data_IF_943081900968
#
_entry.id   IF_943081900968
#
_cell.length_a   1.000
_cell.length_b   1.000
_cell.length_c   1.000
_cell.angle_alpha   90.00
_cell.angle_beta   90.00
_cell.angle_gamma   90.00
#
_symmetry.space_group_name_H-M   'P 1'
#
loop_
_entity.id
_entity.type
_entity.pdbx_description
1 polymer ?
#
# COMPACT_ATOMS: atom_id res chain seq x y z
N UNK A 1 31.52 -7.79 -19.01
CA UNK A 1 31.57 -9.10 -18.95
C UNK A 1 31.68 -8.64 -17.42
N UNK A 2 30.20 -8.86 -16.93
CA UNK A 2 29.85 -8.49 -15.41
C UNK A 2 29.01 -9.38 -14.79
N UNK A 3 29.34 -10.02 -13.67
CA UNK A 3 28.69 -11.53 -13.00
C UNK A 3 27.33 -11.45 -12.86
N UNK A 4 26.51 -12.14 -13.31
CA UNK A 4 24.92 -12.11 -12.95
C UNK A 4 24.78 -12.72 -11.73
N UNK A 5 24.43 -12.14 -10.50
CA UNK A 5 24.19 -12.61 -9.48
C UNK A 5 22.35 -13.40 -9.57
N UNK A 6 22.29 -14.05 -9.70
CA UNK A 6 20.37 -14.65 -9.74
C UNK A 6 20.34 -15.13 -8.08
N UNK A 7 19.69 -14.39 -7.23
CA UNK A 7 19.04 -14.57 -6.24
C UNK A 7 17.81 -15.16 -6.50
N UNK A 8 17.85 -16.45 -6.52
CA UNK A 8 16.27 -17.11 -6.99
C UNK A 8 15.64 -16.50 -5.36
N UNK A 9 14.52 -15.78 -5.98
CA UNK A 9 12.92 -15.97 -5.28
C UNK A 9 12.22 -16.91 -5.45
N UNK A 10 12.03 -17.87 -4.14
CA UNK A 10 11.33 -19.03 -3.99
C UNK A 10 9.91 -18.57 -4.23
N UNK A 11 9.41 -18.69 -4.75
CA UNK A 11 7.90 -18.52 -5.65
C UNK A 11 6.98 -19.60 -4.99
N UNK A 12 5.91 -19.46 -3.37
CA UNK A 12 5.64 -20.27 -3.20
C UNK A 12 4.11 -19.76 -3.43
N UNK A 13 3.72 -20.61 -4.72
CA UNK A 13 2.19 -20.67 -5.07
C UNK A 13 1.62 -21.51 -4.18
N UNK A 14 1.34 -20.76 -3.12
CA UNK A 14 0.00 -21.84 -2.08
C UNK A 14 -1.10 -21.96 -2.54
N UNK A 15 -1.54 -23.31 -3.31
CA UNK A 15 -2.87 -23.44 -3.24
C UNK A 15 -3.10 -24.30 -2.20
N UNK A 16 -4.03 -23.82 -1.57
CA UNK A 16 -4.39 -24.18 -0.33
C UNK A 16 -5.64 -25.03 -0.73
N UNK A 17 -5.71 -26.54 -0.42
CA UNK A 17 -7.17 -27.11 -0.55
C UNK A 17 -6.57 -27.49 1.14
N UNK A 18 -7.89 -27.75 1.97
CA UNK A 18 -7.70 -27.66 3.00
C UNK A 18 -7.87 -29.11 3.43
N UNK A 19 -7.18 -29.64 4.58
CA UNK A 19 -7.84 -30.20 5.78
C UNK A 19 -6.78 -30.08 7.30
N UNK A 20 -7.93 -30.19 8.22
CA UNK A 20 -7.35 -30.19 9.73
C UNK A 20 -6.76 -31.57 10.03
N UNK A 21 -5.24 -31.61 10.75
CA UNK A 21 -5.71 -32.62 12.19
C UNK A 21 -4.83 -31.91 12.97
N UNK A 22 -4.66 -32.17 14.58
CA UNK A 22 -4.21 -31.45 15.28
C UNK A 22 -2.39 -32.09 16.09
N UNK A 23 -1.92 -31.62 17.08
CA UNK A 23 -1.05 -31.54 18.14
C UNK A 23 0.67 -32.03 18.23
N UNK A 24 1.38 -31.04 18.78
CA UNK A 24 1.82 -31.56 19.90
C UNK A 24 3.42 -31.02 19.83
N UNK A 25 3.43 -29.63 20.44
CA UNK A 25 4.54 -29.61 21.60
C UNK A 25 6.04 -29.82 21.59
N UNK A 26 7.05 -29.04 21.59
CA UNK A 26 7.90 -29.17 22.57
C UNK A 26 9.23 -28.37 22.16
N UNK A 27 10.12 -28.10 23.22
CA UNK A 27 11.68 -27.46 23.67
C UNK A 27 12.16 -26.51 23.09
N UNK A 28 12.26 -25.34 24.07
CA UNK A 28 13.01 -24.98 24.94
C UNK A 28 15.06 -24.49 24.49
N UNK A 29 15.03 -22.91 24.53
CA UNK A 29 16.40 -22.47 25.52
C UNK A 29 16.07 -21.15 25.36
N UNK A 30 16.02 -19.91 26.33
CA UNK A 30 16.92 -20.06 27.40
C UNK A 30 17.91 -19.05 26.98
N UNK A 31 17.59 -17.47 27.23
CA UNK A 31 18.23 -17.28 28.95
C UNK A 31 17.74 -15.38 28.64
N UNK A 32 17.49 -14.20 29.53
CA UNK A 32 18.06 -14.43 30.63
C UNK A 32 17.57 -12.83 31.38
N UNK A 33 16.81 -13.04 32.61
CA UNK A 33 15.95 -12.54 33.69
C UNK A 33 17.19 -11.52 34.37
N UNK A 34 16.48 -10.34 34.81
CA UNK A 34 17.33 -8.88 35.15
C UNK A 34 16.29 -8.48 36.10
N UNK A 35 16.51 -8.72 37.57
CA UNK A 35 15.46 -8.46 38.57
C UNK A 35 15.84 -7.28 39.17
N UNK A 36 14.67 -6.72 39.53
CA UNK A 36 15.19 -5.79 41.35
C UNK A 36 14.88 -4.09 40.67
N UNK A 37 14.41 -2.86 41.79
CA UNK A 37 13.50 -2.74 42.65
C UNK A 37 12.55 -1.55 42.65
N UNK A 38 11.69 -1.10 43.31
CA UNK A 38 10.72 -0.23 44.14
C UNK A 38 10.93 0.93 44.09
N UNK A 39 10.20 1.79 43.79
CA UNK A 39 9.50 3.00 44.80
C UNK A 39 8.44 2.89 44.62
N UNK A 40 7.23 2.66 45.67
CA UNK A 40 6.05 3.20 46.15
C UNK A 40 6.41 5.19 46.35
N UNK A 41 4.85 5.86 45.60
CA UNK A 41 4.26 6.64 46.27
C UNK A 41 2.90 6.73 45.85
N UNK A 42 1.76 6.72 46.79
CA UNK A 42 0.22 7.03 47.26
C UNK A 42 -0.04 8.42 46.68
N UNK A 43 -1.22 8.60 46.10
CA UNK A 43 -2.23 9.45 46.59
C UNK A 43 -3.38 9.50 46.14
N UNK A 44 -4.41 9.10 46.81
CA UNK A 44 -5.98 9.20 46.62
C UNK A 44 -6.42 9.93 46.10
N UNK A 45 -7.75 10.15 45.52
CA UNK A 45 -8.99 10.98 45.65
C UNK A 45 -9.18 11.73 43.99
N UNK A 46 -9.98 11.72 43.19
CA UNK A 46 -11.30 11.38 44.05
C UNK A 46 -12.35 11.04 42.35
N UNK A 47 -13.58 10.30 42.69
CA UNK A 47 -13.73 9.56 41.39
C UNK A 47 -15.33 10.67 40.89
N UNK A 48 -15.08 11.24 40.14
CA UNK A 48 -16.41 11.48 39.02
C UNK A 48 -17.12 10.60 37.87
N UNK A 49 -18.25 10.38 38.30
CA UNK A 49 -18.80 9.81 37.51
C UNK A 49 -19.64 10.55 36.43
N UNK A 50 -19.14 10.11 34.87
CA UNK A 50 -19.58 10.47 33.99
C UNK A 50 -19.96 9.38 32.99
N UNK A 51 -21.13 8.87 33.30
CA UNK A 51 -21.74 7.54 32.12
C UNK A 51 -21.83 7.96 30.36
N UNK A 52 -20.20 7.35 30.37
CA UNK A 52 -20.47 6.83 28.43
C UNK A 52 -20.38 5.38 28.31
N UNK A 53 -21.26 5.16 27.38
CA UNK A 53 -21.36 3.41 27.52
C UNK A 53 -20.16 2.93 27.26
N UNK A 54 -19.51 1.93 28.33
CA UNK A 54 -18.81 0.99 27.46
C UNK A 54 -18.84 -0.11 26.68
N UNK A 55 -18.01 0.42 25.56
CA UNK A 55 -17.60 -0.14 24.88
C UNK A 55 -16.34 -1.23 25.95
N UNK A 56 -16.81 -2.47 25.65
CA UNK A 56 -16.11 -3.77 26.03
C UNK A 56 -14.45 -3.74 24.99
N UNK A 57 -13.77 -2.64 25.14
CA UNK A 57 -12.63 -3.05 24.38
C UNK A 57 -11.64 -4.05 25.45
N UNK A 58 -11.68 -4.97 25.12
CA UNK A 58 -10.71 -5.94 25.47
C UNK A 58 -9.10 -5.48 24.51
N UNK A 59 -8.67 -4.99 25.64
CA UNK A 59 -6.92 -4.55 25.31
C UNK A 59 -5.88 -5.39 24.14
N UNK A 60 -6.10 -4.43 23.04
CA UNK A 60 -5.37 -4.96 21.50
C UNK A 60 -3.97 -5.42 21.67
N UNK A 61 -3.78 -6.67 21.40
CA UNK A 61 -2.57 -7.56 21.67
C UNK A 61 -1.86 -6.88 20.63
N UNK A 62 -0.81 -6.15 20.53
CA UNK A 62 -0.34 -6.05 18.93
C UNK A 62 0.58 -7.12 18.84
N UNK A 63 0.96 -8.01 19.41
CA UNK A 63 2.12 -8.70 19.29
C UNK A 63 1.21 -10.02 18.80
N UNK A 64 0.34 -10.42 18.94
CA UNK A 64 -0.80 -11.40 18.22
C UNK A 64 -0.02 -11.26 16.94
N UNK A 65 -0.44 -12.61 16.09
CA UNK A 65 -0.74 -12.56 14.66
C UNK A 65 -2.29 -12.40 14.35
N UNK A 66 -2.18 -11.87 13.83
CA UNK A 66 -4.46 -11.68 13.38
C UNK A 66 -4.27 -11.81 12.02
N UNK A 67 -2.94 -12.71 11.71
CA UNK A 67 -3.70 -13.14 9.91
C UNK A 67 -4.70 -13.95 9.48
N UNK A 68 -4.87 -15.11 10.77
CA UNK A 68 -5.74 -15.85 10.23
C UNK A 68 -7.41 -15.53 10.83
N UNK A 69 -7.53 -14.18 11.67
CA UNK A 69 -8.82 -13.46 12.07
C UNK A 69 -9.37 -12.40 10.54
N UNK A 70 -8.24 -11.93 10.11
CA UNK A 70 -8.32 -11.30 9.28
C UNK A 70 -8.68 -11.55 7.78
N UNK A 71 -7.67 -12.56 7.78
CA UNK A 71 -8.51 -13.87 6.71
C UNK A 71 -9.74 -13.89 6.48
N UNK A 72 -10.66 -14.47 7.83
CA UNK A 72 -11.94 -15.20 8.21
C UNK A 72 -12.67 -13.77 7.97
N UNK A 73 -12.83 -12.48 8.59
CA UNK A 73 -13.63 -11.40 8.65
C UNK A 73 -12.97 -11.07 7.14
N UNK A 74 -12.37 -11.05 5.84
CA UNK A 74 -12.53 -10.54 4.76
C UNK A 74 -12.96 -11.80 4.16
N UNK A 75 -12.99 -12.89 3.90
CA UNK A 75 -13.73 -13.46 3.73
C UNK A 75 -15.54 -13.62 4.16
N UNK A 76 -15.89 -13.48 5.17
CA UNK A 76 -17.08 -13.52 5.74
C UNK A 76 -17.70 -12.29 4.83
N UNK A 77 -16.50 -11.10 4.89
CA UNK A 77 -17.36 -9.68 4.16
C UNK A 77 -17.57 -10.39 2.71
N UNK A 78 -16.55 -10.58 1.73
CA UNK A 78 -16.87 -11.59 0.38
C UNK A 78 -18.20 -12.40 0.36
N UNK A 79 -18.70 -13.04 1.38
CA UNK A 79 -19.52 -13.70 1.20
C UNK A 79 -20.78 -13.13 1.85
N UNK A 80 -20.88 -12.16 2.33
CA UNK A 80 -21.99 -11.40 2.77
C UNK A 80 -22.53 -10.61 1.38
N UNK A 81 -21.62 -10.08 0.84
CA UNK A 81 -22.25 -9.31 -0.85
C UNK A 81 -22.41 -9.76 -1.54
N UNK A 82 -23.34 -8.81 -2.43
CA UNK A 82 -24.11 -9.17 -3.56
C UNK A 82 -23.66 -8.98 -4.87
N UNK A 83 -22.53 -7.59 -4.47
CA UNK A 83 -21.87 -6.89 -5.90
C UNK A 83 -20.52 -6.88 -5.21
N UNK A 84 -19.58 -6.33 -6.57
CA UNK A 84 -18.00 -6.39 -6.52
C UNK A 84 -17.80 -4.81 -5.75
N UNK A 85 -19.08 -4.17 -6.37
CA UNK A 85 -19.52 -2.65 -5.90
C UNK A 85 -19.42 -2.93 -4.00
N UNK A 86 -20.36 -3.71 -3.60
CA UNK A 86 -20.59 -3.54 -2.13
C UNK A 86 -19.46 -4.55 -1.81
N UNK A 87 -18.68 -5.42 -2.54
CA UNK A 87 -17.77 -6.51 -1.83
C UNK A 87 -16.86 -5.65 -1.37
N UNK A 88 -16.14 -4.85 -2.33
CA UNK A 88 -14.85 -3.64 -1.90
C UNK A 88 -15.20 -2.68 -0.57
N UNK A 89 -16.73 -2.46 -0.46
CA UNK A 89 -17.42 -1.25 0.78
C UNK A 89 -17.16 -2.38 1.72
N UNK A 90 -17.31 -3.36 1.57
CA UNK A 90 -17.73 -4.52 3.22
C UNK A 90 -16.14 -5.13 3.54
N UNK A 91 -14.86 -5.21 2.12
CA UNK A 91 -13.80 -5.34 3.03
C UNK A 91 -13.17 -3.88 3.96
N UNK A 92 -13.24 -2.74 2.88
CA UNK A 92 -13.36 -1.70 3.68
C UNK A 92 -13.53 -1.46 5.23
N UNK A 93 -14.75 -1.98 5.65
CA UNK A 93 -15.00 -1.30 6.74
C UNK A 93 -14.46 -2.35 7.57
N UNK A 94 -13.91 -3.96 6.95
CA UNK A 94 -12.92 -4.50 7.73
C UNK A 94 -11.25 -4.25 7.94
N UNK A 95 -11.21 -3.20 6.82
CA UNK A 95 -10.16 -2.39 7.12
C UNK A 95 -10.58 -1.09 8.25
N UNK A 96 -11.22 -0.46 7.90
CA UNK A 96 -11.85 0.59 9.18
C UNK A 96 -11.78 0.09 10.48
N UNK A 97 -11.91 -0.95 10.31
CA UNK A 97 -12.34 -1.87 12.01
C UNK A 97 -11.05 -1.68 12.46
N UNK A 98 -10.03 -2.85 12.01
CA UNK A 98 -8.50 -2.72 12.21
C UNK A 98 -7.92 -0.96 12.17
N UNK A 99 -8.02 -0.19 11.23
CA UNK A 99 -8.08 1.15 11.87
C UNK A 99 -8.14 1.75 13.36
N UNK A 100 -9.34 1.54 13.47
CA UNK A 100 -9.52 1.87 15.23
C UNK A 100 -9.12 0.95 15.87
N UNK A 101 -8.23 0.17 15.84
CA UNK A 101 -7.29 -1.18 16.61
C UNK A 101 -6.13 -0.19 16.52
N UNK A 102 -5.33 -0.09 15.19
CA UNK A 102 -4.02 0.51 15.11
C UNK A 102 -3.89 1.76 15.68
N UNK A 103 -5.43 2.55 15.94
CA UNK A 103 -5.11 4.21 16.60
C UNK A 103 -4.43 3.73 17.99
N UNK A 104 -4.73 2.61 18.52
CA UNK A 104 -4.63 2.42 20.21
C UNK A 104 -3.11 1.85 20.09
N UNK A 105 -2.50 2.01 19.63
CA UNK A 105 -1.05 1.74 19.36
C UNK A 105 -0.58 3.20 20.16
N UNK A 106 0.51 2.52 20.83
CA UNK A 106 1.46 3.61 21.89
C UNK A 106 2.63 3.96 21.98
N UNK A 107 3.23 2.89 21.36
CA UNK A 107 5.06 2.83 20.89
C UNK A 107 5.17 2.51 19.24
N UNK A 108 5.93 3.18 18.35
CA UNK A 108 6.46 2.38 17.07
C UNK A 108 6.56 0.77 17.12
N UNK A 109 6.87 -0.14 17.74
CA UNK A 109 6.81 -1.13 17.35
C UNK A 109 5.20 -1.74 17.37
N UNK A 110 4.18 -1.06 18.14
CA UNK A 110 3.01 -1.54 17.94
C UNK A 110 2.22 -1.26 16.40
N UNK A 111 3.01 0.29 16.47
CA UNK A 111 2.65 1.25 15.18
C UNK A 111 3.16 0.45 13.90
N UNK A 112 4.22 -0.30 13.76
CA UNK A 112 5.47 -1.48 12.87
C UNK A 112 4.18 -2.43 12.89
N UNK A 113 3.65 -3.57 14.13
CA UNK A 113 3.25 -4.54 14.14
C UNK A 113 1.76 -3.87 13.36
N UNK A 114 1.04 -3.32 13.72
CA UNK A 114 -0.31 -3.14 13.00
C UNK A 114 -0.22 -2.75 12.07
N UNK A 115 0.70 -2.29 11.32
CA UNK A 115 0.58 -1.76 9.96
C UNK A 115 0.58 -2.77 8.79
N UNK A 116 1.16 -4.07 8.87
CA UNK A 116 0.68 -5.33 8.04
C UNK A 116 -0.69 -5.53 8.07
N UNK A 117 -1.18 -5.54 8.91
CA UNK A 117 -2.60 -5.75 8.85
C UNK A 117 -3.69 -5.47 7.80
N UNK A 118 -3.35 -3.98 7.35
CA UNK A 118 -3.47 -3.58 6.45
C UNK A 118 -3.46 -4.50 4.90
N UNK A 119 -2.52 -4.21 4.49
CA UNK A 119 -1.91 -5.16 3.49
C UNK A 119 -2.45 -6.49 3.50
N UNK A 120 -2.72 -7.37 5.02
CA UNK A 120 -3.09 -8.19 4.60
C UNK A 120 -4.51 -8.29 4.29
N UNK A 121 -5.16 -7.83 4.76
CA UNK A 121 -6.99 -6.93 4.64
C UNK A 121 -6.79 -7.27 2.87
N UNK A 122 -6.10 -6.07 2.14
CA UNK A 122 -6.14 -6.12 0.54
C UNK A 122 -5.61 -7.18 -0.23
N UNK A 123 -4.56 -7.37 0.37
CA UNK A 123 -4.34 -8.73 -0.30
C UNK A 123 -5.06 -10.24 -0.79
N UNK A 124 -5.70 -10.43 1.01
CA UNK A 124 -6.40 -11.49 1.07
C UNK A 124 -7.45 -11.62 -0.44
N UNK A 125 -8.18 -10.18 -0.02
CA UNK A 125 -9.09 -9.69 -1.20
C UNK A 125 -8.70 -9.54 -2.44
N UNK A 126 -7.67 -9.16 -3.31
CA UNK A 126 -6.63 -9.53 -4.09
C UNK A 126 -6.74 -10.91 -4.45
N UNK A 127 -6.57 -12.00 -3.64
CA UNK A 127 -6.04 -13.08 -3.73
C UNK A 127 -7.59 -14.41 -4.75
N UNK A 128 -8.42 -13.40 -3.42
CA UNK A 128 -10.17 -13.75 -3.91
C UNK A 128 -10.57 -13.56 -4.98
N UNK A 129 -10.32 -11.86 -5.58
CA UNK A 129 -11.08 -11.20 -6.84
C UNK A 129 -9.69 -11.97 -8.01
N UNK A 130 -8.97 -12.49 -8.07
CA UNK A 130 -8.13 -13.22 -8.95
C UNK A 130 -8.42 -14.77 -8.97
N UNK A 131 -8.48 -15.30 -8.40
CA UNK A 131 -8.86 -16.35 -8.11
C UNK A 131 -10.62 -16.34 -9.18
N UNK A 132 -11.49 -16.13 -8.47
CA UNK A 132 -12.81 -15.56 -9.21
C UNK A 132 -12.73 -15.00 -10.58
N UNK A 133 -11.01 -14.35 -11.13
CA UNK A 133 -11.33 -13.91 -12.39
C UNK A 133 -10.94 -14.60 -13.20
N UNK A 134 -9.67 -15.77 -12.84
CA UNK A 134 -9.12 -16.68 -13.36
C UNK A 134 -9.98 -17.57 -14.10
N UNK A 135 -10.86 -17.85 -12.85
CA UNK A 135 -11.92 -19.03 -13.13
C UNK A 135 -12.84 -18.71 -14.22
N UNK A 136 -13.07 -17.10 -14.36
CA UNK A 136 -14.36 -16.55 -15.23
C UNK A 136 -13.66 -16.16 -16.77
N UNK A 137 -12.48 -15.52 -16.79
CA UNK A 137 -12.11 -14.71 -18.15
C UNK A 137 -11.96 -16.11 -18.96
N UNK A 138 -11.88 -15.54 -20.39
CA UNK A 138 -11.94 -16.21 -21.25
C UNK A 138 -10.11 -16.19 -21.36
N UNK A 139 -9.57 -17.17 -22.38
CA UNK A 139 -7.75 -16.96 -22.95
C UNK A 139 -7.40 -15.94 -22.95
N UNK A 140 -8.28 -15.27 -23.55
CA UNK A 140 -7.67 -14.07 -24.25
C UNK A 140 -6.90 -12.72 -23.04
N UNK A 141 -8.57 -12.59 -22.48
CA UNK A 141 -8.70 -11.59 -21.54
C UNK A 141 -7.52 -12.12 -20.18
N UNK A 142 -7.84 -13.56 -20.18
CA UNK A 142 -7.05 -13.83 -18.94
C UNK A 142 -5.46 -14.25 -19.34
N UNK A 143 -4.95 -14.31 -20.73
CA UNK A 143 -3.34 -13.54 -21.00
C UNK A 143 -3.19 -12.50 -20.90
N UNK A 144 -3.88 -11.17 -20.92
CA UNK A 144 -3.58 -9.91 -21.28
C UNK A 144 -3.58 -9.64 -19.73
N UNK A 145 -4.39 -9.94 -18.95
CA UNK A 145 -4.50 -9.28 -17.35
C UNK A 145 -3.20 -9.97 -16.66
N UNK A 146 -2.78 -11.19 -17.11
CA UNK A 146 -1.81 -12.22 -16.48
C UNK A 146 -0.58 -11.44 -16.37
N UNK A 147 -0.67 -10.96 -17.77
CA UNK A 147 0.89 -10.57 -18.03
C UNK A 147 0.74 -9.01 -17.14
N UNK A 148 -0.41 -8.22 -17.23
CA UNK A 148 -0.47 -7.25 -16.66
C UNK A 148 -0.03 -7.45 -14.33
N UNK A 149 -0.67 -8.29 -14.48
CA UNK A 149 -0.97 -8.75 -12.92
C UNK A 149 0.89 -9.56 -12.24
N UNK A 150 1.49 -9.81 -13.49
CA UNK A 150 2.81 -10.65 -13.45
C UNK A 150 3.70 -9.38 -13.16
N UNK A 151 3.51 -8.84 -14.20
CA UNK A 151 4.18 -7.19 -14.33
C UNK A 151 4.16 -6.31 -12.77
N UNK A 152 3.18 -6.25 -12.46
CA UNK A 152 2.81 -4.98 -11.25
C UNK A 152 3.46 -6.05 -10.23
N UNK A 153 3.39 -7.89 -9.67
CA UNK A 153 3.97 -8.67 -8.89
C UNK A 153 5.48 -8.07 -8.84
N UNK A 154 6.41 -8.17 -10.35
CA UNK A 154 7.76 -8.05 -10.39
C UNK A 154 8.47 -6.45 -9.98
N UNK A 155 7.50 -5.53 -10.01
CA UNK A 155 8.04 -3.93 -9.78
C UNK A 155 7.51 -3.65 -8.21
N UNK A 156 6.69 -4.29 -7.51
CA UNK A 156 6.56 -3.64 -6.08
C UNK A 156 7.68 -3.47 -5.25
N UNK A 157 8.95 -4.62 -5.33
CA UNK A 157 10.19 -4.37 -4.30
C UNK A 157 10.70 -3.31 -5.02
N UNK A 158 11.11 -2.75 -6.18
CA UNK A 158 11.79 -1.82 -7.07
C UNK A 158 10.50 -0.58 -6.44
N UNK A 159 9.43 -0.40 -6.82
CA UNK A 159 8.87 0.88 -6.14
C UNK A 159 8.94 1.03 -4.33
N UNK A 160 8.98 -0.18 -3.38
CA UNK A 160 9.14 0.42 -2.44
C UNK A 160 10.57 0.96 -2.71
N UNK A 161 11.83 0.02 -2.87
CA UNK A 161 13.25 1.25 -3.02
C UNK A 161 12.93 2.50 -3.21
N UNK A 162 12.87 2.64 -4.73
CA UNK A 162 12.54 4.05 -5.08
C UNK A 162 11.92 5.38 -4.63
N UNK A 163 10.38 4.34 -3.98
CA UNK A 163 10.02 5.50 -3.29
C UNK A 163 10.39 5.70 -1.47
N UNK A 164 10.68 4.68 -0.78
CA UNK A 164 11.37 5.13 0.52
C UNK A 164 13.09 5.24 0.82
N UNK A 165 13.28 4.36 -0.30
CA UNK A 165 15.08 4.35 -0.10
C UNK A 165 14.96 2.48 0.30
N UNK A 166 16.71 2.34 0.95
CA UNK A 166 17.08 0.73 1.30
C UNK A 166 16.59 1.03 2.53
N UNK A 167 16.04 -0.24 3.01
CA UNK A 167 14.98 -0.16 4.69
C UNK A 167 15.99 -0.58 5.51
N UNK A 168 17.71 -0.64 5.27
CA UNK A 168 18.56 0.21 6.36
C UNK A 168 19.13 1.58 6.71
N UNK A 169 18.73 1.91 5.79
CA UNK A 169 18.88 3.56 6.22
C UNK A 169 17.54 4.29 6.33
N UNK A 170 16.07 3.41 6.49
CA UNK A 170 14.88 3.98 6.59
C UNK A 170 14.82 4.36 8.11
N UNK A 171 15.30 3.74 8.77
CA UNK A 171 15.45 3.84 10.50
C UNK A 171 14.11 2.94 10.98
N UNK A 172 13.26 3.26 12.16
CA UNK A 172 12.55 2.42 13.04
C UNK A 172 10.87 2.28 12.19
N UNK A 173 10.62 3.72 11.55
CA UNK A 173 9.50 3.50 11.05
C UNK A 173 9.41 3.15 9.57
N UNK A 174 10.38 2.67 8.94
CA UNK A 174 10.13 2.02 7.53
C UNK A 174 9.03 0.84 7.26
N UNK A 175 8.98 -0.12 8.13
CA UNK A 175 7.59 -0.72 8.71
C UNK A 175 6.32 -0.24 7.69
N UNK A 176 6.37 0.86 8.92
CA UNK A 176 5.07 1.63 8.41
C UNK A 176 4.43 1.57 7.56
N UNK A 177 5.89 2.77 6.94
CA UNK A 177 6.04 3.28 5.39
C UNK A 177 5.62 2.20 4.61
N UNK A 178 6.49 1.21 4.47
CA UNK A 178 6.55 0.28 3.20
C UNK A 178 4.99 -0.80 3.53
N UNK A 179 4.61 -1.05 4.71
CA UNK A 179 3.25 -1.41 4.52
C UNK A 179 1.91 -0.63 3.67
N UNK A 180 2.29 0.66 4.43
CA UNK A 180 1.20 1.54 4.14
C UNK A 180 1.18 2.07 2.24
N UNK A 181 2.78 1.80 1.57
CA UNK A 181 2.64 1.60 0.19
C UNK A 181 1.98 0.68 -0.61
N UNK A 182 2.17 -0.74 0.46
CA UNK A 182 2.23 -2.10 0.10
C UNK A 182 0.15 -2.09 -0.45
N UNK A 183 -0.15 -1.65 0.88
CA UNK A 183 -1.63 -1.78 1.66
C UNK A 183 -2.02 -0.72 0.18
N UNK A 184 -1.69 0.79 -0.45
CA UNK A 184 -2.44 1.50 -1.25
C UNK A 184 -1.94 0.93 -2.29
N UNK A 185 -1.22 0.27 -3.28
CA UNK A 185 -0.51 -0.29 -4.04
C UNK A 185 -1.86 -1.87 -4.11
N UNK A 186 -2.13 -2.79 -3.50
CA UNK A 186 -3.13 -3.96 -3.11
C UNK A 186 -4.36 -3.23 -3.16
N UNK A 187 -4.65 -2.10 -2.53
CA UNK A 187 -5.85 -1.44 -2.96
C UNK A 187 -6.17 -1.00 -4.40
N UNK A 188 -5.27 -0.56 -4.69
CA UNK A 188 -5.14 -0.34 -6.47
C UNK A 188 -5.87 -1.08 -7.31
N UNK A 189 -4.80 -1.96 -6.59
CA UNK A 189 -4.72 -3.31 -7.59
C UNK A 189 -6.61 -4.64 -7.58
N UNK A 190 -6.91 -4.35 -6.24
CA UNK A 190 -8.11 -4.77 -6.19
C UNK A 190 -9.01 -4.10 -6.74
N UNK A 191 -9.05 -2.81 -6.84
CA UNK A 191 -10.23 -2.19 -7.77
C UNK A 191 -9.85 -2.15 -9.59
N UNK A 192 -8.84 -2.25 -9.79
CA UNK A 192 -8.54 -2.82 -10.96
C UNK A 192 -8.95 -4.16 -11.40
N UNK A 193 -8.58 -5.59 -10.57
CA UNK A 193 -8.92 -6.70 -10.67
C UNK A 193 -10.83 -6.98 -10.80
N UNK A 194 -11.29 -6.25 -9.90
CA UNK A 194 -12.86 -6.11 -9.54
C UNK A 194 -13.27 -5.36 -10.90
N UNK A 195 -13.09 -4.36 -11.60
CA UNK A 195 -13.21 -3.89 -12.73
C UNK A 195 -13.46 -4.69 -13.78
N UNK A 196 -11.71 -5.41 -13.79
CA UNK A 196 -11.75 -6.52 -15.09
C UNK A 196 -12.98 -7.56 -14.82
N UNK A 197 -12.86 -8.21 -13.86
CA UNK A 197 -14.43 -9.45 -13.60
C UNK A 197 -15.56 -8.67 -13.37
N UNK A 198 -16.21 -7.54 -13.20
CA UNK A 198 -17.11 -6.81 -13.47
C UNK A 198 -17.24 -6.44 -14.84
N UNK A 199 -16.64 -6.48 -15.85
CA UNK A 199 -17.14 -6.57 -17.39
C UNK A 199 -17.25 -7.51 -18.08
N UNK A 200 -16.19 -8.85 -17.60
CA UNK A 200 -16.88 -10.11 -17.56
C UNK A 200 -17.98 -10.71 -17.42
N UNK A 201 -18.72 -10.35 -15.99
CA UNK A 201 -19.90 -11.10 -15.08
C UNK A 201 -20.90 -9.73 -15.62
N UNK A 202 -20.92 -9.13 -16.40
CA UNK A 202 -21.81 -7.77 -16.86
C UNK A 202 -22.54 -7.11 -15.60
N UNK A 203 -21.41 -7.23 -14.46
CA UNK A 203 -21.87 -6.58 -13.33
C UNK A 203 -21.22 -4.68 -13.36
N UNK A 204 -22.38 -4.05 -13.01
CA UNK A 204 -21.87 -2.52 -13.39
C UNK A 204 -21.00 -2.64 -12.01
N UNK A 205 -19.88 -1.88 -12.28
CA UNK A 205 -18.55 -1.43 -11.01
C UNK A 205 -18.18 0.02 -11.80
N UNK A 206 -18.00 1.07 -10.73
CA UNK A 206 -17.56 2.22 -10.53
C UNK A 206 -16.21 2.41 -10.03
N UNK A 207 -15.06 2.50 -10.72
CA UNK A 207 -13.99 2.98 -10.25
C UNK A 207 -13.76 4.09 -9.40
N UNK A 208 -13.36 3.70 -8.13
CA UNK A 208 -13.56 4.74 -7.07
C UNK A 208 -12.63 5.98 -7.95
N UNK A 209 -12.79 7.48 -7.08
CA UNK A 209 -11.79 8.76 -7.30
C UNK A 209 -10.88 8.20 -6.98
N UNK A 210 -9.42 8.41 -7.43
CA UNK A 210 -8.00 8.46 -6.73
C UNK A 210 -7.93 9.95 -6.27
N UNK A 211 -7.48 9.18 -4.92
CA UNK A 211 -6.68 10.59 -4.00
C UNK A 211 -5.58 11.34 -5.35
N UNK A 212 -5.15 11.94 -4.39
CA UNK A 212 -4.07 13.94 -4.55
C UNK A 212 -2.42 12.61 -4.57
N UNK A 213 -2.65 11.59 -3.72
CA UNK A 213 -1.52 10.85 -3.36
C UNK A 213 -1.35 9.59 -3.96
N UNK A 214 0.19 8.81 -4.27
CA UNK A 214 -0.33 7.78 -4.63
C UNK A 214 0.68 7.40 -5.72
N UNK A 215 1.15 6.60 -6.69
CA UNK A 215 2.07 6.33 -7.23
C UNK A 215 1.65 5.45 -8.58
N UNK A 216 2.51 6.44 -9.47
CA UNK A 216 2.67 6.60 -11.40
C UNK A 216 4.00 6.34 -11.54
N UNK A 217 3.68 4.99 -12.66
CA UNK A 217 5.17 4.68 -13.50
C UNK A 217 5.12 4.39 -14.95
N UNK A 218 6.13 4.68 -15.81
CA UNK A 218 6.11 4.28 -17.11
C UNK A 218 7.09 3.39 -17.27
N UNK A 219 6.80 2.32 -18.18
CA UNK A 219 7.18 1.26 -18.21
C UNK A 219 7.98 0.91 -19.64
N UNK A 220 7.89 2.20 -20.69
CA UNK A 220 7.72 2.12 -21.95
C UNK A 220 7.68 1.06 -22.69
N UNK A 221 6.53 -0.09 -22.54
CA UNK A 221 6.20 -1.03 -23.23
C UNK A 221 7.24 -2.34 -22.95
N UNK A 222 8.06 -2.08 -21.52
CA UNK A 222 9.43 -3.20 -21.22
C UNK A 222 7.93 -3.58 -19.31
N UNK A 223 9.03 -4.54 -19.09
CA UNK A 223 9.17 -5.28 -17.94
C UNK A 223 9.64 -4.63 -16.98
N UNK A 224 10.44 -3.45 -16.69
CA UNK A 224 11.22 -2.58 -16.00
C UNK A 224 10.43 -1.08 -15.79
N UNK A 225 10.51 -0.50 -14.70
CA UNK A 225 10.31 0.65 -13.70
C UNK A 225 10.97 1.62 -15.25
N UNK A 226 10.85 1.86 -15.77
CA UNK A 226 11.77 3.53 -16.03
C UNK A 226 11.57 5.08 -14.79
N UNK A 227 10.63 5.30 -15.39
CA UNK A 227 9.88 6.74 -14.82
C UNK A 227 9.02 6.50 -13.78
N UNK A 228 9.39 7.16 -12.80
CA UNK A 228 8.19 7.39 -12.06
C UNK A 228 7.93 8.25 -11.25
N UNK A 229 6.35 8.31 -10.85
CA UNK A 229 6.06 9.75 -10.32
C UNK A 229 5.20 9.49 -8.85
N UNK A 230 5.64 10.10 -7.63
CA UNK A 230 4.96 9.55 -6.20
C UNK A 230 4.34 10.75 -5.87
N UNK A 231 3.66 10.66 -5.40
CA UNK A 231 2.83 11.95 -4.55
C UNK A 231 2.35 11.45 -3.09
N UNK A 232 2.78 12.09 -2.22
CA UNK A 232 2.51 11.44 -0.72
C UNK A 232 2.55 13.40 0.35
N UNK A 233 1.47 12.54 1.44
CA UNK A 233 1.89 13.61 2.65
C UNK A 233 3.28 13.81 2.80
N UNK A 234 3.43 15.47 2.86
CA UNK A 234 5.09 15.66 3.55
C UNK A 234 5.15 15.33 4.96
N UNK A 235 6.37 15.61 5.83
CA UNK A 235 6.05 15.15 7.43
C UNK A 235 5.94 16.45 8.24
N UNK A 236 6.22 17.69 7.51
CA UNK A 236 5.69 19.43 8.01
C UNK A 236 4.60 19.78 7.60
N UNK A 237 3.24 18.93 6.94
CA UNK A 237 2.13 19.57 6.43
C UNK A 237 2.45 19.48 4.72
N UNK A 238 3.68 20.34 4.32
CA UNK A 238 3.52 19.98 2.76
C UNK A 238 3.49 19.02 2.02
N UNK A 239 2.96 18.72 0.56
CA UNK A 239 2.36 17.84 -0.22
C UNK A 239 3.99 17.62 -0.54
N UNK A 240 4.52 16.14 -1.05
CA UNK A 240 5.92 16.39 -1.29
C UNK A 240 5.64 15.20 -2.80
N UNK A 241 6.48 15.58 -3.58
CA UNK A 241 6.44 14.52 -4.61
C UNK A 241 7.68 14.35 -5.47
N UNK A 242 7.84 13.25 -5.86
CA UNK A 242 9.47 12.44 -6.17
C UNK A 242 8.87 11.90 -7.69
N UNK A 243 9.79 12.97 -8.49
CA UNK A 243 9.48 12.35 -10.18
C UNK A 243 10.86 11.79 -10.52
N UNK A 244 11.23 10.62 -11.09
CA UNK A 244 12.46 9.71 -11.44
C UNK A 244 11.75 9.53 -12.74
N UNK A 245 12.97 10.12 -13.74
CA UNK A 245 12.65 10.70 -15.39
C UNK A 245 14.45 9.27 -15.86
N UNK A 246 13.75 8.70 -16.43
CA UNK A 246 14.77 7.23 -16.98
C UNK A 246 15.99 8.38 -17.50
N UNK A 247 17.02 8.23 -16.94
CA UNK A 247 18.47 9.06 -17.28
C UNK A 247 18.30 10.25 -17.50
N UNK A 248 17.31 10.81 -17.36
CA UNK A 248 17.70 12.34 -17.23
C UNK A 248 17.87 13.16 -15.75
N UNK A 249 17.51 12.77 -14.62
CA UNK A 249 16.78 12.83 -13.51
C UNK A 249 16.05 12.62 -12.62
N UNK A 250 16.47 12.89 -11.24
CA UNK A 250 15.20 12.92 -10.36
C UNK A 250 14.96 13.80 -9.31
N UNK A 251 14.01 14.30 -9.23
CA UNK A 251 13.37 15.49 -8.62
C UNK A 251 12.42 15.15 -7.59
N UNK A 252 12.83 15.91 -6.46
CA UNK A 252 12.13 15.89 -5.04
C UNK A 252 11.66 17.35 -4.86
N UNK A 253 10.53 17.34 -4.69
CA UNK A 253 10.03 18.94 -4.15
C UNK A 253 8.57 18.61 -3.58
N UNK A 254 7.89 20.30 -3.30
CA UNK A 254 6.68 20.17 -2.82
C UNK A 254 5.37 20.41 -4.01
N UNK A 255 4.62 20.15 -3.29
CA UNK A 255 3.41 20.80 -4.50
C UNK A 255 2.13 21.84 -4.12
N UNK A 256 1.23 22.27 -4.95
CA UNK A 256 0.09 22.94 -4.30
C UNK A 256 -0.90 22.39 -5.25
N UNK A 257 -2.25 21.61 -4.61
CA UNK A 257 -3.34 21.44 -5.54
C UNK A 257 -4.22 23.19 -6.03
N UNK A 258 -4.12 23.24 -7.33
CA UNK A 258 -4.89 23.52 -8.05
C UNK A 258 -6.47 23.69 -8.47
N UNK A 259 -6.96 22.16 -8.45
CA UNK A 259 -7.87 21.68 -8.64
C UNK A 259 -8.39 21.12 -10.03
N UNK A 260 -9.29 20.42 -10.61
CA UNK A 260 -8.97 19.97 -11.50
C UNK A 260 -7.62 18.52 -11.91
N UNK A 261 -7.23 18.20 -11.07
CA UNK A 261 -6.50 17.46 -10.71
C UNK A 261 -5.09 17.77 -11.42
N UNK A 262 -4.95 19.34 -10.83
CA UNK A 262 -3.10 19.95 -11.55
C UNK A 262 -2.82 20.27 -10.30
N UNK A 263 -1.31 19.95 -9.99
CA UNK A 263 -0.59 19.97 -8.83
C UNK A 263 0.39 21.13 -9.17
N UNK A 264 0.54 22.36 -8.81
CA UNK A 264 1.88 23.31 -8.95
C UNK A 264 3.10 22.72 -8.50
N UNK A 265 4.19 22.15 -8.72
CA UNK A 265 5.42 21.57 -8.10
C UNK A 265 6.40 22.70 -8.14
N UNK A 266 7.43 22.52 -7.25
CA UNK A 266 8.32 23.40 -7.26
C UNK A 266 9.22 22.17 -6.59
N UNK A 267 10.74 21.78 -7.00
CA UNK A 267 11.86 21.48 -6.15
C UNK A 267 12.25 22.15 -5.27
N UNK A 268 12.92 20.84 -4.66
CA UNK A 268 13.53 21.47 -3.14
C UNK A 268 14.80 22.81 -3.62
N UNK A 269 15.31 22.57 -4.47
CA UNK A 269 16.08 23.95 -4.88
C UNK A 269 15.81 24.97 -5.20
N UNK A 270 14.72 24.58 -5.60
CA UNK A 270 13.79 25.31 -6.39
C UNK A 270 14.15 26.03 -7.67
N UNK A 271 15.25 24.91 -8.46
CA UNK A 271 15.76 25.24 -9.76
C UNK A 271 14.31 24.65 -11.32
N UNK A 272 13.45 24.20 -10.61
CA UNK A 272 12.77 23.27 -11.56
C UNK A 272 11.10 23.91 -11.23
N UNK A 273 10.33 24.13 -11.67
CA UNK A 273 9.00 24.29 -11.45
C UNK A 273 8.10 23.55 -12.69
N UNK A 274 7.14 22.38 -12.40
CA UNK A 274 6.14 22.33 -13.31
C UNK A 274 4.79 21.84 -12.95
N UNK A 275 3.78 21.28 -14.05
CA UNK A 275 2.72 21.20 -13.49
C UNK A 275 2.75 19.48 -13.57
N UNK A 276 2.34 18.79 -12.19
CA UNK A 276 1.81 17.71 -12.70
C UNK A 276 -0.14 17.50 -12.37
N UNK A 277 0.18 16.59 -13.82
CA UNK A 277 -1.55 16.47 -13.99
C UNK A 277 -2.13 14.87 -13.67
N UNK A 278 -3.14 14.59 -12.78
CA UNK A 278 -3.49 13.49 -12.60
C UNK A 278 -4.66 12.73 -13.34
N UNK A 279 -4.73 11.49 -13.95
CA UNK A 279 -5.59 11.51 -15.24
C UNK A 279 -6.73 10.37 -14.37
N UNK A 280 -7.11 9.97 -12.84
CA UNK A 280 -7.10 9.29 -12.17
C UNK A 280 -6.66 7.96 -13.02
N UNK A 281 -7.43 6.87 -12.46
CA UNK A 281 -6.36 5.35 -13.62
C UNK A 281 -5.73 5.55 -14.90
N UNK A 282 -5.64 6.35 -15.55
CA UNK A 282 -5.41 6.87 -16.73
C UNK A 282 -3.40 7.11 -16.75
N UNK A 283 -2.78 7.13 -15.40
CA UNK A 283 -1.99 7.41 -15.28
C UNK A 283 -1.99 8.67 -15.36
N UNK A 284 -0.57 9.67 -14.92
CA UNK A 284 -0.16 10.82 -14.83
C UNK A 284 0.79 11.52 -15.44
N UNK A 285 0.70 13.07 -15.82
CA UNK A 285 1.97 13.43 -16.35
C UNK A 285 2.50 14.58 -15.65
N UNK A 286 3.36 14.87 -16.23
CA UNK A 286 4.16 16.18 -16.01
C UNK A 286 4.90 17.32 -16.68
N UNK A 287 4.81 18.70 -16.61
CA UNK A 287 5.28 19.42 -17.89
C UNK A 287 5.95 20.55 -17.16
N UNK A 288 7.40 20.67 -17.50
CA UNK A 288 7.80 21.78 -17.03
C UNK A 288 7.56 22.98 -17.55
N UNK A 289 7.39 24.00 -16.38
CA UNK A 289 7.39 25.42 -16.43
C UNK A 289 8.11 26.22 -16.33
N UNK A 290 9.32 26.27 -15.46
CA UNK A 290 10.00 26.91 -15.21
C UNK A 290 11.58 25.89 -15.03
N UNK A 291 12.47 26.03 -15.45
CA UNK A 291 14.12 24.98 -15.56
C UNK A 291 14.87 26.50 -15.07
N UNK A 292 16.11 26.42 -14.37
CA UNK A 292 17.32 26.71 -14.42
C UNK A 292 18.54 25.53 -14.73
N UNK A 293 17.82 24.49 -14.86
CA UNK A 293 18.70 23.17 -15.46
C UNK A 293 18.95 23.01 -17.08
N UNK A 294 19.95 22.27 -17.21
CA UNK A 294 20.48 22.43 -18.30
C UNK A 294 19.98 20.70 -19.02
N UNK A 295 19.51 20.07 -18.53
CA UNK A 295 19.09 18.94 -18.69
C UNK A 295 17.80 19.22 -19.17
N UNK A 296 16.92 19.71 -18.51
CA UNK A 296 15.70 19.40 -18.83
C UNK A 296 14.95 20.71 -18.68
N UNK A 297 14.06 21.04 -20.22
CA UNK A 297 14.07 22.26 -20.73
C UNK A 297 12.13 22.55 -20.77
N UNK A 298 12.31 24.14 -20.65
CA UNK A 298 10.31 24.33 -20.23
C UNK A 298 9.88 23.90 -21.57
N UNK A 299 8.73 23.49 -21.14
CA UNK A 299 7.70 22.63 -22.31
C UNK A 299 7.94 20.94 -22.19
N UNK A 300 9.18 20.60 -21.92
CA UNK A 300 8.96 19.60 -21.86
C UNK A 300 8.25 18.94 -20.94
N UNK A 301 7.42 16.93 -21.38
CA UNK A 301 6.10 16.81 -21.26
C UNK A 301 6.68 15.11 -20.51
N UNK A 302 6.25 14.38 -19.49
CA UNK A 302 6.85 12.97 -19.07
C UNK A 302 5.52 12.43 -18.84
N UNK A 303 5.46 11.10 -19.72
CA UNK A 303 3.76 10.29 -18.85
C UNK A 303 4.33 9.77 -18.00
N UNK A 304 3.38 9.11 -17.34
CA UNK A 304 3.52 8.04 -16.26
C UNK A 304 1.96 6.93 -16.59
N UNK A 305 2.29 5.95 -17.41
CA UNK A 305 0.80 5.67 -17.66
C UNK A 305 0.11 4.76 -17.17
N UNK A 306 0.27 4.09 -16.01
CA UNK A 306 0.39 3.18 -15.14
C UNK A 306 -0.53 3.97 -13.94
N UNK A 307 -1.47 3.56 -13.52
CA UNK A 307 -1.39 4.02 -12.19
C UNK A 307 -1.39 2.58 -11.37
N UNK A 308 -0.73 2.63 -10.52
CA UNK A 308 -0.43 1.77 -9.41
C UNK A 308 -1.28 1.51 -8.19
#
# INVERSE_FOLDING_TARGET
MKKFICYGLIFTLLIMTGCTIKHAENTTASHSKFTQDDSDDASTTFEESNGEPKGTTSEIDFFKDYTSDIETEVYAAINASSTLQEEIEMVQKVSDKYTEWAKQAMSQTEMNMSSEWFYTIWDTELNSLWSRFIETADEDTKAKVLSAQRYWVSIKDEIVLETLGPSDTGGSIYPCLEYGLLEEMTLNRCNIIANELAKITGEDFQMPKRSLYGTYIDNQGTNEVYSYLSTQPGWMHDNEAKISIYRLATLEGTFIEKGNNELDFSTNDGDIKGIIRLNDWNGASFEITASSNSLLSVGEKFEFNFAL
#
